data_IF_572335382089
#
_entry.id   IF_572335382089
#
_cell.length_a   1.000
_cell.length_b   1.000
_cell.length_c   1.000
_cell.angle_alpha   90.00
_cell.angle_beta   90.00
_cell.angle_gamma   90.00
#
_symmetry.space_group_name_H-M   'P 1'
#
loop_
_entity.id
_entity.type
_entity.pdbx_description
1 polymer ?
#
# COMPACT_ATOMS: atom_id res chain seq x y z
N UNK A 1 -7.72 10.19 2.22
CA UNK A 1 -7.29 11.52 1.97
C UNK A 1 -6.17 11.88 0.85
N UNK A 2 -5.24 10.82 1.34
CA UNK A 2 -3.65 10.83 0.32
C UNK A 2 -3.95 10.69 -0.69
N UNK A 3 -5.10 9.35 -1.07
CA UNK A 3 -5.26 8.67 -2.63
C UNK A 3 -6.12 9.71 -3.58
N UNK A 4 -6.45 10.94 -3.04
CA UNK A 4 -7.51 12.24 -3.64
C UNK A 4 -6.13 13.11 -4.21
N UNK A 5 -5.30 13.19 -3.50
CA UNK A 5 -4.25 14.50 -3.96
C UNK A 5 -3.37 13.56 -5.04
N UNK A 6 -2.45 12.12 -4.87
CA UNK A 6 -2.08 11.07 -5.66
C UNK A 6 -2.91 11.33 -6.44
N UNK A 7 -4.26 10.97 -7.24
CA UNK A 7 -5.28 10.87 -8.48
C UNK A 7 -5.33 12.13 -8.71
N UNK A 8 -5.49 13.42 -8.19
CA UNK A 8 -5.45 14.70 -8.94
C UNK A 8 -5.05 14.83 -10.43
N UNK A 9 -3.75 14.74 -10.81
CA UNK A 9 -3.26 15.29 -11.89
C UNK A 9 -4.15 13.97 -13.17
N UNK A 10 -4.99 12.81 -12.90
CA UNK A 10 -5.77 11.66 -13.60
C UNK A 10 -6.64 12.65 -13.76
N UNK A 11 -7.96 12.63 -12.28
CA UNK A 11 -9.02 13.43 -12.00
C UNK A 11 -8.99 13.93 -10.77
N UNK A 12 -9.55 15.17 -10.85
CA UNK A 12 -9.86 15.59 -9.28
C UNK A 12 -11.00 15.37 -8.55
N UNK A 13 -11.09 14.47 -7.51
CA UNK A 13 -12.19 13.67 -6.76
C UNK A 13 -11.75 14.11 -5.68
N UNK A 14 -12.97 13.86 -4.80
CA UNK A 14 -12.78 14.18 -3.21
C UNK A 14 -12.87 13.20 -2.44
N UNK A 15 -12.00 13.50 -0.94
CA UNK A 15 -11.48 11.96 -0.74
C UNK A 15 -12.97 11.20 -0.30
N UNK A 16 -14.05 12.10 0.14
CA UNK A 16 -15.57 11.54 0.22
C UNK A 16 -15.85 10.53 -0.82
N UNK A 17 -15.38 10.60 -1.80
CA UNK A 17 -15.96 9.94 -3.28
C UNK A 17 -15.24 8.55 -3.16
N UNK A 18 -13.98 9.00 -2.91
CA UNK A 18 -13.07 7.49 -2.72
C UNK A 18 -12.90 6.28 -1.91
N UNK A 19 -13.79 7.39 -0.59
CA UNK A 19 -14.14 6.42 0.83
C UNK A 19 -14.55 5.16 0.35
N UNK A 20 -15.47 4.83 0.03
CA UNK A 20 -16.39 3.90 -0.70
C UNK A 20 -15.43 2.65 -1.14
N UNK A 21 -14.84 3.36 -2.37
CA UNK A 21 -14.00 2.14 -3.19
C UNK A 21 -12.66 1.82 -2.36
N UNK A 22 -12.18 2.57 -1.67
CA UNK A 22 -11.29 2.30 -0.88
C UNK A 22 -11.26 1.28 0.52
N UNK A 23 -12.69 1.61 1.12
CA UNK A 23 -12.88 0.68 2.09
C UNK A 23 -13.56 -0.80 1.74
N UNK A 24 -14.09 -0.84 0.33
CA UNK A 24 -13.97 -2.24 -0.35
C UNK A 24 -12.92 -2.80 -0.38
N UNK A 25 -12.24 -1.74 -1.27
CA UNK A 25 -10.44 -2.48 -1.63
C UNK A 25 -10.18 -2.67 -0.29
N UNK A 26 -9.81 -2.06 0.77
CA UNK A 26 -9.23 -2.72 2.20
C UNK A 26 -9.78 -4.12 2.40
N UNK A 27 -11.27 -4.46 2.34
CA UNK A 27 -12.30 -5.63 3.31
C UNK A 27 -11.92 -6.54 1.83
N UNK A 28 -11.79 -6.24 0.60
CA UNK A 28 -11.66 -7.23 0.04
C UNK A 28 -10.08 -7.91 0.12
N UNK A 29 -8.95 -6.95 0.57
CA UNK A 29 -7.58 -7.97 0.69
C UNK A 29 -7.67 -8.20 1.80
N UNK A 30 -8.23 -8.27 3.05
CA UNK A 30 -9.10 -8.86 4.41
C UNK A 30 -9.46 -10.24 3.59
N UNK A 31 -10.42 -10.36 2.91
CA UNK A 31 -11.36 -11.68 3.08
C UNK A 31 -10.68 -12.41 1.78
N UNK A 32 -10.40 -11.85 0.23
CA UNK A 32 -10.02 -12.61 -0.34
C UNK A 32 -8.34 -12.83 -0.89
N UNK A 33 -8.08 -14.28 -1.44
CA UNK A 33 -6.46 -14.71 -1.11
C UNK A 33 -5.87 -13.26 -2.99
N UNK A 34 -4.64 -13.79 -2.92
CA UNK A 34 -3.70 -13.00 -3.66
C UNK A 34 -4.15 -11.31 -4.13
N UNK A 35 -4.56 -10.77 -2.81
CA UNK A 35 -4.23 -9.19 -2.79
C UNK A 35 -5.09 -8.70 -3.78
N UNK A 36 -6.42 -8.81 -4.80
CA UNK A 36 -6.92 -8.42 -5.49
C UNK A 36 -7.83 -7.02 -4.88
N UNK A 37 -7.78 -6.65 -3.84
CA UNK A 37 -8.54 -5.58 -3.45
C UNK A 37 -8.03 -4.12 -3.71
N UNK A 38 -6.60 -4.33 -4.53
CA UNK A 38 -6.21 -2.95 -5.13
C UNK A 38 -7.14 -3.17 -6.35
N UNK A 39 -7.25 -3.93 -7.32
CA UNK A 39 -8.03 -4.52 -8.64
C UNK A 39 -9.57 -3.96 -8.16
N UNK A 40 -9.72 -4.61 -6.92
CA UNK A 40 -11.33 -4.42 -6.80
C UNK A 40 -11.35 -2.77 -6.50
N UNK A 41 -10.60 -2.04 -5.80
CA UNK A 41 -10.52 -0.88 -5.40
C UNK A 41 -10.52 0.47 -7.31
N UNK A 42 -9.71 -0.09 -8.04
CA UNK A 42 -9.28 0.83 -9.21
C UNK A 42 -10.20 0.22 -10.05
N UNK A 43 -11.31 -0.97 -9.99
CA UNK A 43 -11.99 -1.19 -10.84
C UNK A 43 -14.04 -0.58 -10.37
N UNK A 44 -13.62 -0.43 -9.30
CA UNK A 44 -14.85 0.50 -8.41
C UNK A 44 -14.84 1.70 -9.05
N UNK A 45 -13.92 2.81 -8.85
CA UNK A 45 -13.51 3.93 -8.98
C UNK A 45 -13.12 3.92 -10.97
N UNK A 46 -12.88 3.09 -11.33
CA UNK A 46 -12.89 3.30 -12.83
C UNK A 46 -14.13 3.29 -13.90
N UNK A 47 -15.27 2.30 -13.34
CA UNK A 47 -16.18 2.52 -13.19
C UNK A 47 -17.56 3.26 -12.82
N UNK A 48 -17.27 3.75 -11.93
CA UNK A 48 -18.04 5.07 -11.51
C UNK A 48 -17.54 6.59 -11.63
N UNK A 49 -16.28 6.42 -12.03
CA UNK A 49 -15.80 7.91 -12.64
C UNK A 49 -15.19 7.56 -13.69
N UNK A 50 -15.43 6.71 -14.75
CA UNK A 50 -14.93 6.41 -16.38
C UNK A 50 -13.20 6.73 -16.05
N UNK A 51 -12.44 6.62 -15.19
CA UNK A 51 -11.27 6.09 -14.58
C UNK A 51 -10.47 5.20 -15.79
N UNK A 52 -9.19 5.65 -16.09
CA UNK A 52 -8.40 4.36 -16.86
C UNK A 52 -7.82 3.86 -15.68
N UNK A 53 -8.24 1.93 -15.63
CA UNK A 53 -7.71 1.21 -14.79
C UNK A 53 -6.03 1.18 -14.55
N UNK A 54 -5.62 1.46 -15.57
CA UNK A 54 -3.92 1.46 -15.68
C UNK A 54 -3.50 3.17 -14.61
N UNK A 55 -4.23 4.04 -15.01
CA UNK A 55 -3.39 5.00 -14.64
C UNK A 55 -3.98 5.37 -12.83
N UNK A 56 -5.25 4.53 -12.78
CA UNK A 56 -5.36 4.31 -11.35
C UNK A 56 -4.68 3.34 -10.67
N UNK A 57 -4.36 1.93 -11.81
CA UNK A 57 -3.46 1.22 -10.29
C UNK A 57 -2.14 1.95 -10.06
N UNK A 58 -1.59 2.65 -11.27
CA UNK A 58 -0.54 3.41 -11.05
C UNK A 58 -0.60 4.18 -9.51
N UNK A 59 -1.12 4.92 -9.46
CA UNK A 59 -1.50 5.89 -8.30
C UNK A 59 -1.60 4.79 -6.93
N UNK A 60 -2.05 3.84 -7.50
CA UNK A 60 -2.07 2.92 -5.95
C UNK A 60 -0.68 2.10 -5.40
N UNK A 61 0.28 1.44 -6.57
CA UNK A 61 1.58 1.79 -5.97
C UNK A 61 2.20 2.56 -6.11
N UNK A 62 1.54 3.73 -6.42
CA UNK A 62 2.79 4.80 -5.84
C UNK A 62 2.11 4.83 -4.13
N UNK A 63 1.02 4.93 -3.91
CA UNK A 63 0.64 4.63 -2.21
C UNK A 63 1.20 3.49 -1.72
N UNK A 64 1.77 2.25 -2.16
CA UNK A 64 2.38 1.54 -1.74
C UNK A 64 3.42 1.62 -1.43
N UNK A 65 4.04 2.85 -2.56
CA UNK A 65 5.42 3.17 -2.59
C UNK A 65 5.84 3.82 -1.37
N UNK A 66 5.03 4.99 -1.25
CA UNK A 66 4.98 5.89 -0.18
C UNK A 66 4.75 5.65 1.17
N UNK A 67 4.12 4.05 1.24
CA UNK A 67 3.69 3.60 2.73
C UNK A 67 5.15 2.42 3.00
N UNK A 68 5.55 2.04 1.92
CA UNK A 68 6.90 1.57 2.14
C UNK A 68 8.20 2.46 2.81
N UNK A 69 8.50 3.65 2.19
CA UNK A 69 9.39 4.48 2.32
C UNK A 69 9.07 5.32 3.72
N UNK A 70 7.81 5.08 4.90
CA UNK A 70 7.02 5.75 5.61
C UNK A 70 7.66 4.33 6.86
N UNK A 71 7.64 3.03 6.65
CA UNK A 71 8.09 2.34 7.11
C UNK A 71 10.22 2.20 7.19
N UNK A 72 10.20 2.33 5.87
CA UNK A 72 11.76 2.76 6.13
C UNK A 72 12.21 3.80 7.37
N UNK A 73 11.73 5.18 7.09
CA UNK A 73 11.01 6.25 7.87
C UNK A 73 11.39 5.75 9.64
N UNK A 74 10.47 4.94 9.79
CA UNK A 74 10.47 4.59 10.87
C UNK A 74 11.19 3.35 11.67
N UNK A 75 11.88 2.87 10.75
CA UNK A 75 13.02 1.53 11.02
C UNK A 75 13.73 2.64 11.54
N UNK A 76 15.14 3.44 10.48
CA UNK A 76 15.71 4.86 10.38
C UNK A 76 15.75 5.35 12.09
N UNK A 77 14.52 6.04 12.39
CA UNK A 77 14.61 6.81 13.41
C UNK A 77 14.55 5.80 15.11
N UNK A 78 13.81 4.45 14.90
CA UNK A 78 13.84 3.74 15.62
C UNK A 78 15.52 2.30 15.94
N UNK A 79 16.12 2.84 14.70
CA UNK A 79 17.55 2.23 15.19
C UNK A 79 18.46 3.24 15.79
N UNK A 80 18.24 4.51 15.85
CA UNK A 80 18.95 5.46 16.78
C UNK A 80 18.88 5.26 18.11
N UNK A 81 18.00 4.51 18.75
CA UNK A 81 18.15 4.08 19.88
C UNK A 81 17.96 2.37 20.16
N UNK A 82 17.39 1.74 19.46
CA UNK A 82 17.01 0.57 19.35
C UNK A 82 18.54 -0.61 18.39
N UNK A 83 19.22 -1.42 19.07
CA UNK A 83 19.95 -1.83 18.29
C UNK A 83 18.87 -3.10 17.55
N UNK A 84 19.15 -2.95 16.17
CA UNK A 84 18.54 -3.90 14.88
C UNK A 84 19.05 -4.80 15.50
N UNK A 85 18.84 -6.52 15.25
CA UNK A 85 19.75 -7.54 14.99
C UNK A 85 19.50 -8.03 13.79
N UNK A 86 20.16 -8.89 13.38
CA UNK A 86 20.40 -9.44 11.84
C UNK A 86 19.05 -9.46 11.37
N UNK A 87 18.24 -9.92 11.57
CA UNK A 87 17.15 -10.07 10.96
C UNK A 87 16.04 -9.22 10.38
N UNK A 88 16.40 -8.02 11.26
CA UNK A 88 15.65 -6.49 11.20
C UNK A 88 16.88 -5.54 10.52
N UNK A 89 17.72 -5.97 10.72
CA UNK A 89 18.67 -5.18 9.42
C UNK A 89 18.65 -6.04 7.98
N UNK A 90 18.49 -7.26 7.94
CA UNK A 90 18.07 -7.47 6.28
C UNK A 90 16.89 -7.56 5.93
N UNK A 91 16.04 -7.05 6.87
CA UNK A 91 14.65 -6.07 6.46
C UNK A 91 14.61 -4.80 5.85
N UNK A 92 15.37 -4.20 7.12
CA UNK A 92 15.59 -2.71 6.45
C UNK A 92 16.86 -2.81 5.37
N UNK A 93 17.75 -3.56 4.86
CA UNK A 93 18.62 -3.91 3.47
C UNK A 93 17.38 -3.78 2.55
N UNK A 94 16.66 -4.83 3.02
CA UNK A 94 15.61 -5.66 1.46
C UNK A 94 14.60 -4.38 1.15
N UNK A 95 14.01 -3.77 2.26
CA UNK A 95 13.12 -2.93 2.14
C UNK A 95 13.81 -1.25 1.40
N UNK A 96 15.05 -1.09 1.76
CA UNK A 96 15.65 0.09 1.25
C UNK A 96 16.00 -0.27 -0.45
N UNK A 97 16.71 -1.22 -1.05
CA UNK A 97 16.94 -1.59 -2.20
C UNK A 97 15.56 -2.08 -3.02
N UNK A 98 14.34 -2.29 -2.45
CA UNK A 98 13.46 -2.22 -3.08
C UNK A 98 12.67 -0.65 -3.30
N UNK A 99 12.37 0.04 -2.47
CA UNK A 99 11.84 1.33 -1.92
C UNK A 99 12.67 2.52 -2.52
N UNK A 100 14.26 2.83 -2.10
CA UNK A 100 14.78 3.90 -2.99
C UNK A 100 14.99 3.72 -4.46
N UNK A 101 15.19 3.30 -5.17
CA UNK A 101 15.06 3.06 -6.38
C UNK A 101 13.76 3.33 -7.40
N UNK A 102 12.96 2.44 -6.83
CA UNK A 102 11.90 2.49 -7.00
C UNK A 102 11.29 3.77 -6.89
N UNK A 103 11.22 4.37 -5.76
CA UNK A 103 10.53 6.06 -5.70
C UNK A 103 11.65 7.02 -6.47
N UNK A 104 12.85 6.74 -6.59
CA UNK A 104 14.16 7.37 -7.65
C UNK A 104 13.70 7.88 -9.11
N UNK A 105 13.51 6.42 -9.12
CA UNK A 105 12.98 5.79 -10.80
C UNK A 105 11.96 6.12 -11.47
N UNK A 106 11.02 7.12 -10.54
CA UNK A 106 9.18 7.25 -10.75
C UNK A 106 9.31 8.84 -10.85
N UNK A 107 10.10 9.44 -9.39
CA UNK A 107 10.50 10.90 -9.72
C UNK A 107 11.11 11.20 -10.73
N UNK A 108 12.08 10.40 -11.32
CA UNK A 108 13.07 10.78 -12.86
C UNK A 108 12.04 10.85 -13.53
N UNK A 109 10.81 9.35 -13.86
CA UNK A 109 10.16 9.47 -15.06
C UNK A 109 9.22 10.05 -14.71
N UNK A 110 8.31 10.57 -13.47
CA UNK A 110 7.72 11.45 -13.77
C UNK A 110 8.28 12.99 -14.74
N UNK A 111 9.06 13.64 -13.76
CA UNK A 111 9.87 14.92 -14.28
C UNK A 111 10.69 14.92 -15.61
N UNK A 112 11.17 13.80 -16.14
CA UNK A 112 11.64 13.94 -17.27
C UNK A 112 10.77 13.88 -18.83
N UNK A 113 10.57 15.00 -19.22
CA UNK A 113 9.84 14.98 -20.42
C UNK A 113 10.42 13.78 -21.43
N UNK A 114 11.58 13.37 -21.16
CA UNK A 114 12.54 12.69 -21.95
C UNK A 114 11.48 11.07 -22.13
N UNK A 115 11.73 11.02 -20.55
CA UNK A 115 11.31 9.12 -20.32
C UNK A 115 10.04 8.92 -20.77
N UNK A 116 8.93 9.62 -20.89
CA UNK A 116 7.85 9.32 -22.12
C UNK A 116 8.12 9.43 -23.44
N UNK A 117 8.89 10.08 -23.96
CA UNK A 117 9.68 9.88 -25.40
C UNK A 117 10.27 8.73 -25.58
N UNK A 118 10.97 8.00 -24.97
CA UNK A 118 12.09 6.93 -24.85
C UNK A 118 11.45 5.87 -24.82
N UNK A 119 10.28 5.72 -23.69
CA UNK A 119 9.11 5.02 -23.59
C UNK A 119 8.66 4.87 -24.96
N UNK A 120 7.90 5.54 -25.71
CA UNK A 120 6.94 5.53 -26.52
C UNK A 120 7.80 4.72 -27.99
N UNK A 121 9.21 5.73 -27.93
CA UNK A 121 10.05 5.21 -28.87
C UNK A 121 10.50 3.89 -28.87
N UNK A 122 11.04 2.87 -27.36
CA UNK A 122 11.05 1.52 -27.15
C UNK A 122 9.34 0.71 -28.02
N UNK A 123 8.58 1.19 -27.95
CA UNK A 123 7.40 1.11 -28.34
C UNK A 123 7.09 1.39 -30.46
N UNK A 124 8.18 1.54 -30.93
CA UNK A 124 7.80 1.35 -32.20
C UNK A 124 8.54 0.24 -32.77
N UNK A 125 9.44 -0.83 -31.62
CA UNK A 125 9.47 -2.12 -31.87
C UNK A 125 8.22 -3.14 -31.51
N UNK A 126 7.59 -2.99 -30.44
CA UNK A 126 6.49 -3.83 -30.63
C UNK A 126 5.56 -4.32 -31.79
N UNK A 127 4.99 -5.38 -32.34
CA UNK A 127 4.43 -5.97 -32.70
C UNK A 127 3.33 -4.90 -33.05
N UNK A 128 2.61 -4.31 -34.53
CA UNK A 128 1.23 -3.70 -34.84
C UNK A 128 0.42 -3.92 -34.04
N UNK A 129 0.09 -5.12 -33.99
CA UNK A 129 -1.17 -5.31 -33.26
C UNK A 129 -1.20 -4.82 -31.60
N UNK A 130 -0.29 -5.23 -31.26
CA UNK A 130 -0.38 -4.56 -29.68
C UNK A 130 -0.05 -3.17 -29.45
N UNK A 131 0.81 -2.32 -30.64
CA UNK A 131 1.58 -1.01 -30.15
C UNK A 131 0.48 0.03 -29.84
N UNK A 132 -0.94 -0.23 -30.33
CA UNK A 132 -2.05 0.94 -30.29
C UNK A 132 -2.43 1.12 -28.49
N UNK A 133 -2.62 -0.60 -28.48
CA UNK A 133 -2.42 -0.49 -26.90
C UNK A 133 -1.75 -0.55 -25.90
N UNK A 134 -0.05 -0.86 -26.66
CA UNK A 134 0.45 -0.26 -25.34
C UNK A 134 1.06 0.85 -24.98
N UNK A 135 0.69 1.79 -25.95
CA UNK A 135 1.52 3.15 -25.71
C UNK A 135 -0.32 4.04 -25.12
N UNK A 136 -1.34 3.48 -25.18
CA UNK A 136 -2.16 4.09 -24.46
C UNK A 136 -2.27 3.15 -23.12
N UNK A 137 -1.44 2.28 -22.45
CA UNK A 137 -1.23 2.24 -21.19
C UNK A 137 0.37 2.79 -20.41
N UNK A 138 1.28 3.04 -21.79
CA UNK A 138 2.19 3.58 -21.35
C UNK A 138 1.70 4.93 -20.90
N UNK A 139 0.61 6.17 -21.59
CA UNK A 139 0.72 7.08 -21.53
C UNK A 139 -0.42 7.41 -20.26
N UNK A 140 -0.83 6.60 -19.69
CA UNK A 140 -1.89 6.41 -18.73
C UNK A 140 -1.14 6.40 -17.63
N UNK A 141 0.07 5.17 -17.65
CA UNK A 141 0.57 5.15 -16.87
C UNK A 141 1.31 6.30 -15.96
N UNK A 142 1.56 6.80 -17.10
CA UNK A 142 2.83 8.07 -16.97
C UNK A 142 1.84 9.33 -16.46
N UNK A 143 0.90 9.73 -16.87
CA UNK A 143 -0.54 10.01 -16.12
C UNK A 143 -0.67 10.09 -14.85
N UNK A 144 -0.38 8.73 -13.89
CA UNK A 144 -0.48 8.22 -12.59
C UNK A 144 0.64 8.73 -12.28
N UNK A 145 1.36 8.42 -12.53
CA UNK A 145 2.64 9.37 -12.01
C UNK A 145 2.92 10.96 -12.03
N UNK A 146 2.27 11.71 -12.78
CA UNK A 146 1.85 12.90 -13.20
C UNK A 146 2.10 13.91 -11.68
N UNK A 147 1.64 13.21 -10.50
CA UNK A 147 1.67 14.07 -9.25
C UNK A 147 3.11 14.31 -8.33
N UNK A 148 4.27 13.26 -8.78
CA UNK A 148 5.88 13.74 -8.81
C UNK A 148 6.37 14.94 -9.36
N UNK A 149 5.26 15.24 -10.51
CA UNK A 149 5.89 16.57 -10.75
C UNK A 149 5.82 18.03 -10.24
N UNK A 150 4.24 17.58 -9.10
CA UNK A 150 4.48 18.72 -7.96
C UNK A 150 4.74 18.26 -6.80
N UNK A 151 6.28 19.17 -6.74
CA UNK A 151 6.62 18.92 -5.28
C UNK A 151 5.73 19.33 -3.77
N UNK A 152 4.82 20.05 -4.07
CA UNK A 152 3.63 20.48 -2.99
C UNK A 152 2.76 19.32 -2.84
N UNK A 153 2.18 18.83 -4.46
CA UNK A 153 1.10 17.62 -4.00
C UNK A 153 2.15 16.47 -3.07
N UNK A 154 3.64 16.60 -3.76
CA UNK A 154 4.50 15.26 -3.43
C UNK A 154 4.32 15.30 -1.42
N UNK A 155 4.77 16.29 -1.30
CA UNK A 155 4.74 17.34 0.48
C UNK A 155 3.74 17.06 1.31
N UNK A 156 2.59 16.88 0.83
CA UNK A 156 1.29 16.56 1.06
C UNK A 156 0.80 15.36 1.03
N UNK A 157 0.61 14.53 0.44
CA UNK A 157 1.46 12.53 0.27
C UNK A 157 1.84 12.16 0.97
N UNK A 158 3.30 12.96 0.93
CA UNK A 158 4.03 12.83 2.19
C UNK A 158 3.75 12.77 3.53
N UNK A 159 3.26 13.48 3.49
CA UNK A 159 2.47 14.42 5.35
C UNK A 159 1.57 13.33 5.92
N UNK A 160 0.57 13.00 4.91
CA UNK A 160 -0.28 12.54 5.14
C UNK A 160 -0.10 10.72 5.07
N UNK A 161 1.14 10.83 4.71
CA UNK A 161 1.46 8.96 4.68
C UNK A 161 1.54 8.93 6.44
N UNK A 162 2.72 9.90 6.33
CA UNK A 162 3.27 9.96 8.15
C UNK A 162 2.22 10.24 9.33
N UNK A 163 1.64 10.97 9.12
CA UNK A 163 0.11 11.10 9.50
C UNK A 163 -0.64 9.87 10.01
N UNK A 164 -1.16 9.17 8.62
CA UNK A 164 -1.57 7.70 8.48
C UNK A 164 -1.09 6.35 9.65
N UNK A 165 0.18 6.68 8.95
CA UNK A 165 1.12 5.69 10.11
C UNK A 165 1.93 5.73 11.20
N UNK A 166 1.25 7.23 11.36
CA UNK A 166 1.62 7.54 13.00
C UNK A 166 0.37 7.31 13.88
N UNK A 167 -0.85 7.37 13.26
CA UNK A 167 -2.49 6.95 13.81
C UNK A 167 -2.36 5.20 13.86
N UNK A 168 -1.90 4.73 13.36
CA UNK A 168 -1.75 3.19 13.24
C UNK A 168 -1.07 2.61 13.93
N UNK A 169 0.41 3.86 13.88
CA UNK A 169 1.64 3.23 15.59
C UNK A 169 0.51 3.11 16.68
N UNK A 170 -0.27 4.74 16.68
CA UNK A 170 -0.81 5.24 18.31
C UNK A 170 -1.91 3.98 18.47
N UNK A 171 -2.25 3.15 17.47
CA UNK A 171 -2.94 1.88 17.81
C UNK A 171 -2.09 0.65 18.11
N UNK A 172 -0.54 0.62 17.79
CA UNK A 172 -0.41 -0.40 18.77
C UNK A 172 0.57 0.22 19.91
N UNK A 173 0.26 1.19 20.41
CA UNK A 173 1.00 1.41 21.70
C UNK A 173 -0.58 1.64 22.41
N UNK A 174 -1.78 1.96 22.12
CA UNK A 174 -2.81 2.13 22.48
C UNK A 174 -3.10 0.30 23.12
N UNK A 175 -2.90 -0.65 22.06
CA UNK A 175 -3.07 -2.28 22.13
C UNK A 175 -2.29 -2.80 23.29
N UNK A 176 -0.74 -2.15 22.80
CA UNK A 176 0.83 -2.30 23.59
C UNK A 176 0.19 -2.19 25.19
N UNK A 177 -0.23 -0.96 25.73
CA UNK A 177 -0.77 -0.36 26.87
C UNK A 177 -2.19 -1.04 27.74
N UNK A 178 -2.80 -1.87 26.85
CA UNK A 178 -3.88 -2.38 27.42
C UNK A 178 -3.59 -4.37 27.87
N UNK A 179 -2.09 -4.55 27.22
CA UNK A 179 -1.09 -5.49 27.54
C UNK A 179 -0.28 -5.36 28.29
N UNK A 180 -0.32 -3.74 29.14
CA UNK A 180 0.50 -3.89 30.20
C UNK A 180 2.50 -3.75 29.05
N UNK A 181 2.52 -3.99 28.46
CA UNK A 181 3.46 -3.38 28.12
C UNK A 181 4.19 -2.18 27.97
N UNK A 182 5.47 -2.23 28.66
CA UNK A 182 5.84 -0.35 28.50
C UNK A 182 7.05 -0.50 27.18
N UNK A 183 6.27 -0.31 26.36
CA UNK A 183 6.83 -0.19 24.30
C UNK A 183 7.20 1.27 24.51
N UNK A 184 8.97 1.56 24.51
CA UNK A 184 9.20 2.57 24.00
C UNK A 184 8.61 3.19 22.72
N UNK A 185 8.23 4.47 22.07
CA UNK A 185 7.86 4.81 21.07
C UNK A 185 8.78 3.92 19.68
N UNK A 186 9.98 4.01 19.67
CA UNK A 186 11.07 3.61 19.01
C UNK A 186 10.36 2.00 19.08
N UNK A 187 10.76 1.02 19.30
CA UNK A 187 10.07 -0.33 19.86
C UNK A 187 8.28 -0.36 18.96
N UNK A 188 7.45 0.93 19.45
CA UNK A 188 6.24 0.72 18.36
C UNK A 188 6.42 1.08 16.69
N UNK A 189 7.25 2.20 16.80
CA UNK A 189 7.43 2.38 15.32
C UNK A 189 8.39 1.13 14.14
N UNK A 190 9.16 0.73 15.59
CA UNK A 190 10.23 -0.11 14.67
C UNK A 190 8.80 -1.39 14.72
N UNK A 191 7.87 -2.15 15.30
CA UNK A 191 6.96 -2.67 15.46
C UNK A 191 6.11 -2.68 14.11
N UNK A 192 5.68 -1.50 14.47
CA UNK A 192 4.74 -1.21 12.79
C UNK A 192 5.45 -1.12 11.74
N UNK A 193 6.57 -0.91 11.57
CA UNK A 193 6.91 -0.82 10.16
C UNK A 193 7.32 -2.62 9.60
N UNK A 194 7.78 -3.01 10.79
CA UNK A 194 8.54 -4.92 10.39
C UNK A 194 7.23 -5.66 10.47
N UNK A 195 5.84 -5.27 11.37
CA UNK A 195 4.59 -6.12 10.85
C UNK A 195 4.11 -5.50 9.16
N UNK A 196 4.09 -4.45 9.18
CA UNK A 196 3.55 -4.31 7.94
C UNK A 196 4.42 -4.32 6.29
N UNK A 197 5.78 -4.12 6.95
CA UNK A 197 6.89 -5.10 5.85
C UNK A 197 6.60 -6.55 5.67
N UNK A 198 6.56 -7.21 6.68
CA UNK A 198 6.02 -8.89 6.60
C UNK A 198 4.75 -8.98 5.83
N UNK A 199 3.83 -7.74 6.00
CA UNK A 199 2.64 -8.03 4.93
C UNK A 199 2.54 -7.59 3.59
N UNK A 200 4.19 -7.28 3.06
CA UNK A 200 4.44 -7.16 1.61
C UNK A 200 4.65 -8.51 0.83
N UNK A 201 4.77 -9.62 1.76
CA UNK A 201 4.83 -11.26 1.63
C UNK A 201 3.29 -11.73 1.15
N UNK A 202 3.01 -11.85 -0.32
CA UNK A 202 1.57 -12.45 0.16
C UNK A 202 1.46 -14.20 -0.33
N UNK A 203 1.25 -14.29 1.14
CA UNK A 203 1.15 -15.98 1.25
C UNK A 203 -0.34 -16.00 2.12
N UNK A 204 -0.50 -15.46 2.59
CA UNK A 204 -2.03 -15.53 3.60
C UNK A 204 -3.73 -14.53 3.05
N UNK A 205 -4.61 -14.92 2.83
CA UNK A 205 -5.59 -13.69 3.07
C UNK A 205 -5.82 -12.96 4.22
N UNK A 206 -5.76 -11.76 4.43
CA UNK A 206 -6.05 -11.04 5.58
C UNK A 206 -4.65 -10.95 6.36
N UNK A 207 -3.38 -11.22 5.81
CA UNK A 207 -2.05 -11.50 5.80
C UNK A 207 -1.90 -12.22 7.24
N UNK A 208 -2.88 -12.41 7.32
CA UNK A 208 -2.64 -13.86 9.12
C UNK A 208 -1.38 -14.31 9.25
N UNK A 209 -0.39 -14.61 9.80
CA UNK A 209 0.77 -14.91 9.84
C UNK A 209 1.99 -14.33 9.52
N UNK A 210 2.06 -13.52 8.44
CA UNK A 210 3.32 -12.63 7.88
C UNK A 210 2.90 -10.99 9.14
N UNK A 211 1.96 -10.55 9.25
CA UNK A 211 1.75 -9.91 10.36
C UNK A 211 1.90 -9.91 11.69
N UNK A 212 2.16 -11.27 12.18
CA UNK A 212 1.90 -11.73 13.36
C UNK A 212 3.75 -12.04 13.56
N UNK A 213 3.76 -12.42 12.77
CA UNK A 213 5.52 -12.76 12.49
C UNK A 213 6.24 -11.05 12.45
N UNK A 214 5.93 -10.11 11.58
CA UNK A 214 6.27 -9.65 12.05
C UNK A 214 6.60 -8.31 13.32
N UNK A 215 5.27 -8.65 13.96
CA UNK A 215 5.56 -8.03 15.47
C UNK A 215 6.22 -8.97 15.95
N UNK A 216 6.38 -10.26 16.29
CA UNK A 216 6.69 -11.49 17.04
C UNK A 216 8.63 -10.90 16.70
N UNK A 217 8.49 -10.45 15.37
CA UNK A 217 10.35 -10.18 15.02
C UNK A 217 10.92 -9.22 16.03
N UNK A 218 9.90 -8.00 16.21
CA UNK A 218 10.41 -6.96 16.87
C UNK A 218 10.56 -7.68 18.55
N UNK A 219 9.01 -7.73 18.82
CA UNK A 219 8.93 -7.85 19.87
C UNK A 219 9.42 -9.40 21.19
N UNK A 220 9.12 -10.31 20.19
CA UNK A 220 10.17 -11.53 21.22
C UNK A 220 11.71 -11.01 20.51
N UNK A 221 12.13 -10.90 19.21
CA UNK A 221 13.20 -11.02 19.05
C UNK A 221 14.29 -9.46 19.32
N UNK A 222 13.61 -8.50 19.92
CA UNK A 222 14.14 -7.15 20.49
C UNK A 222 13.92 -6.96 21.39
N UNK A 223 12.96 -6.58 22.09
CA UNK A 223 11.83 -6.36 22.69
C UNK A 223 11.76 -6.60 24.13
N UNK A 224 12.51 -8.28 23.63
CA UNK A 224 12.32 -9.20 25.46
C UNK A 224 11.29 -9.88 25.84
N UNK A 225 9.94 -9.30 24.96
CA UNK A 225 8.61 -9.80 25.62
C UNK A 225 8.53 -11.64 24.95
N UNK A 226 8.10 -12.16 25.85
CA UNK A 226 8.18 -13.60 25.75
C UNK A 226 7.02 -13.47 24.46
N UNK A 227 7.37 -14.65 23.63
CA UNK A 227 6.60 -15.34 22.38
C UNK A 227 5.30 -14.95 22.23
N UNK A 228 4.94 -16.15 23.68
CA UNK A 228 3.64 -15.95 23.64
C UNK A 228 2.62 -15.09 23.96
N UNK A 229 3.25 -13.72 24.88
CA UNK A 229 2.29 -12.84 24.71
C UNK A 229 2.86 -11.82 23.81
N UNK A 230 4.04 -11.50 23.14
CA UNK A 230 3.79 -10.73 21.93
C UNK A 230 2.90 -11.57 20.94
N UNK A 231 2.84 -12.74 21.06
CA UNK A 231 1.53 -13.44 19.88
C UNK A 231 0.21 -13.37 20.15
N UNK A 232 0.22 -13.24 21.58
CA UNK A 232 -1.50 -12.50 22.40
C UNK A 232 -2.05 -11.24 22.12
N UNK A 233 -0.72 -10.40 22.24
CA UNK A 233 -0.80 -8.96 21.58
C UNK A 233 -0.92 -8.98 20.13
N UNK A 234 -0.12 -9.48 19.34
CA UNK A 234 -0.16 -9.89 17.81
C UNK A 234 -1.74 -10.16 17.09
N UNK A 235 -2.27 -10.56 18.00
CA UNK A 235 -3.66 -11.21 17.39
C UNK A 235 -4.58 -10.45 17.62
N UNK A 236 -4.94 -9.85 18.67
CA UNK A 236 -5.25 -8.59 18.96
C UNK A 236 -5.38 -7.30 18.39
N UNK A 237 -4.54 -6.99 18.31
CA UNK A 237 -3.84 -6.02 17.99
C UNK A 237 -4.87 -6.15 15.96
N UNK A 238 -4.07 -7.18 15.31
CA UNK A 238 -4.33 -7.68 13.98
C UNK A 238 -5.89 -7.42 13.88
N UNK A 239 -7.01 -8.25 14.81
CA UNK A 239 -8.00 -7.79 15.02
C UNK A 239 -8.95 -6.39 14.88
N UNK A 240 -8.01 -5.71 15.61
CA UNK A 240 -8.55 -4.61 16.28
C UNK A 240 -8.29 -3.27 14.64
N UNK A 241 -7.29 -3.72 13.76
CA UNK A 241 -6.84 -2.86 12.26
C UNK A 241 -7.77 -3.79 11.64
N UNK A 242 -8.26 -4.97 11.45
CA UNK A 242 -8.56 -5.70 10.49
C UNK A 242 -10.38 -5.48 10.87
N UNK A 243 -10.87 -5.99 11.25
CA UNK A 243 -11.72 -6.09 11.71
C UNK A 243 -12.91 -4.63 11.81
N UNK A 244 -12.52 -3.08 11.74
CA UNK A 244 -13.78 -2.14 11.72
C UNK A 244 -13.15 -1.96 10.22
N UNK A 245 -12.59 -2.22 9.72
CA UNK A 245 -12.10 -1.71 8.15
C UNK A 245 -12.64 -2.48 7.14
N UNK A 246 -12.91 -3.95 7.66
CA UNK A 246 -13.92 -4.93 7.03
C UNK A 246 -15.12 -5.05 7.04
N UNK A 247 -15.88 -4.61 8.00
CA UNK A 247 -17.10 -4.37 8.55
C UNK A 247 -17.34 -2.60 7.97
N UNK A 248 -16.93 -2.08 7.51
CA UNK A 248 -17.41 -0.60 6.87
C UNK A 248 -17.16 -0.82 5.13
N UNK A 249 -16.26 -1.60 5.21
CA UNK A 249 -16.12 -2.31 3.73
C UNK A 249 -17.36 -2.84 2.89
N UNK A 250 -17.83 -3.87 4.02
CA UNK A 250 -18.92 -4.47 3.88
C UNK A 250 -20.33 -3.86 3.53
N UNK A 251 -20.37 -2.94 4.45
CA UNK A 251 -21.38 -1.93 3.92
C UNK A 251 -21.56 -1.24 3.10
N UNK A 252 -20.32 -0.84 2.26
CA UNK A 252 -20.11 -0.21 1.07
C UNK A 252 -20.44 -1.16 0.02
N UNK A 253 -19.93 -2.43 0.04
CA UNK A 253 -20.02 -3.49 -0.79
C UNK A 253 -21.70 -3.48 -1.65
N UNK A 254 -22.13 -3.67 -0.17
CA UNK A 254 -23.46 -3.80 -0.47
C UNK A 254 -24.31 -2.64 -1.26
N UNK A 255 -24.03 -1.47 -0.76
CA UNK A 255 -24.37 0.09 -1.52
C UNK A 255 -24.08 0.15 -3.08
N UNK A 256 -22.80 -0.30 -2.87
CA UNK A 256 -21.92 -0.29 -4.35
C UNK A 256 -22.69 -0.95 -5.82
N UNK A 257 -23.50 -1.73 -4.93
CA UNK A 257 -24.34 -3.04 -5.89
C UNK A 257 -22.49 -4.02 -6.45
N UNK A 258 -21.50 -4.00 -6.26
CA UNK A 258 -20.55 -4.91 -6.47
C UNK A 258 -21.14 -6.54 -6.46
N UNK A 259 -21.57 -6.98 -7.38
CA UNK A 259 -21.51 -7.97 -7.64
C UNK A 259 -20.47 -9.24 -7.66
N UNK A 260 -20.38 -9.95 -6.94
CA UNK A 260 -19.16 -11.23 -6.68
C UNK A 260 -18.78 -11.42 -8.32
N UNK A 261 -19.35 -11.23 -9.71
CA UNK A 261 -19.50 -11.14 -10.87
C UNK A 261 -17.97 -10.26 -11.35
N UNK A 262 -17.83 -9.09 -10.39
CA UNK A 262 -16.94 -8.44 -10.49
C UNK A 262 -15.66 -9.18 -10.43
N UNK A 263 -15.25 -9.87 -9.39
CA UNK A 263 -14.34 -10.51 -8.89
C UNK A 263 -14.02 -11.43 -9.98
N UNK A 264 -15.06 -12.22 -10.81
CA UNK A 264 -14.50 -13.12 -11.81
C UNK A 264 -14.00 -12.27 -13.13
N UNK A 265 -14.61 -11.20 -13.07
CA UNK A 265 -14.17 -10.29 -14.56
C UNK A 265 -13.34 -9.87 -14.42
N UNK A 266 -12.73 -9.30 -13.16
CA UNK A 266 -11.41 -8.69 -12.82
C UNK A 266 -10.50 -10.08 -13.14
N UNK A 267 -11.19 -10.77 -12.74
CA UNK A 267 -10.02 -12.00 -12.77
C UNK A 267 -9.90 -12.70 -14.32
N UNK A 268 -10.96 -12.35 -15.46
CA UNK A 268 -10.95 -12.87 -16.66
C UNK A 268 -10.42 -12.00 -17.68
N UNK A 269 -10.51 -10.95 -17.76
CA UNK A 269 -9.85 -9.86 -18.16
C UNK A 269 -7.65 -10.42 -18.00
N UNK A 270 -7.41 -10.96 -17.38
CA UNK A 270 -6.08 -10.92 -17.36
C UNK A 270 -5.86 -12.78 -17.95
N UNK A 271 -7.08 -13.27 -18.21
CA UNK A 271 -6.75 -14.54 -19.01
C UNK A 271 -7.71 -15.11 -20.30
N UNK A 272 -8.15 -13.77 -20.79
CA UNK A 272 -8.47 -13.39 -22.13
C UNK A 272 -8.57 -11.97 -22.62
N UNK A 273 -7.58 -11.89 -23.38
CA UNK A 273 -7.68 -10.40 -23.86
C UNK A 273 -8.52 -9.77 -25.36
N UNK A 274 -9.10 -9.74 -25.35
CA UNK A 274 -10.19 -8.96 -25.65
C UNK A 274 -9.71 -8.01 -26.35
#
# INVERSE_FOLDING_TARGET
>A
MRWSILLSPVRSLSWRQLFPAVSVGYMANNVLPFRTGEIVRAYAVGRQFGLSKTATLTTIVLERLLDGLTMLGFIVVAATVVALDNALRHVALFASALFLPAFGLLIVAARSARTLSVALWILQYAPRAVRARAERLVRSGFAGVAVFRSSSALLQAIGLSLAAWLAEAAMYALVAHAFAFDLSPALVLLTTAAANLATLIPSSPGYIGPFEAGVLLVLAGVGGIARSLALSYAIVLHAALYLPITLVGLVFWSKLQLDWAVLRRARTEEVVPS
#
